data_IF_489702468463
#
_entry.id   IF_489702468463
#
_cell.length_a   1.000
_cell.length_b   1.000
_cell.length_c   1.000
_cell.angle_alpha   90.00
_cell.angle_beta   90.00
_cell.angle_gamma   90.00
#
_symmetry.space_group_name_H-M   'P 1'
#
loop_
_entity.id
_entity.type
_entity.pdbx_description
1 polymer ?
#
# COMPACT_ATOMS: atom_id res chain seq x y z
N UNK A 1 25.58 63.61 26.32
CA UNK A 1 25.97 62.80 28.02
C UNK A 1 25.82 61.90 28.13
N UNK A 2 26.68 60.95 28.53
CA UNK A 2 27.48 60.65 29.73
C UNK A 2 26.43 59.21 29.63
N UNK A 3 27.18 58.19 29.83
CA UNK A 3 28.48 57.44 30.01
C UNK A 3 28.62 56.86 31.41
N UNK A 4 28.83 56.10 31.28
CA UNK A 4 29.54 54.60 32.28
C UNK A 4 28.56 53.81 33.12
N UNK A 5 28.11 52.50 33.11
CA UNK A 5 29.68 52.20 33.60
C UNK A 5 29.71 50.22 33.34
N UNK A 6 31.03 49.53 32.84
CA UNK A 6 31.37 48.35 33.09
C UNK A 6 31.70 48.00 34.73
N UNK A 7 31.78 46.79 35.04
CA UNK A 7 32.19 46.02 35.95
C UNK A 7 31.69 45.21 36.66
N UNK A 8 31.88 43.80 36.38
CA UNK A 8 32.98 42.48 36.49
C UNK A 8 32.76 42.01 37.50
N UNK A 9 32.54 40.86 37.18
CA UNK A 9 32.78 39.66 37.87
C UNK A 9 33.76 38.75 36.55
N UNK A 10 35.08 38.86 36.81
CA UNK A 10 36.30 37.30 36.98
C UNK A 10 36.17 36.65 38.31
N UNK A 11 36.68 35.86 38.07
CA UNK A 11 37.04 34.64 38.76
C UNK A 11 36.52 34.25 39.94
N UNK A 12 36.30 32.90 39.71
CA UNK A 12 37.11 31.63 40.48
C UNK A 12 36.95 30.12 40.28
N UNK A 13 38.08 30.08 39.84
CA UNK A 13 37.89 28.10 39.19
C UNK A 13 38.74 28.17 40.25
N UNK A 14 38.06 27.12 41.29
CA UNK A 14 38.71 25.98 41.64
C UNK A 14 38.71 24.82 41.75
N UNK A 15 40.30 24.92 41.03
CA UNK A 15 40.99 23.27 40.51
C UNK A 15 40.92 22.43 41.37
N UNK A 16 40.06 21.64 41.55
CA UNK A 16 40.21 20.22 42.29
C UNK A 16 41.07 18.93 41.54
N UNK A 17 41.73 18.51 41.89
CA UNK A 17 42.43 17.42 41.16
C UNK A 17 41.96 16.16 41.22
N UNK A 18 41.39 15.22 39.96
CA UNK A 18 40.46 13.88 40.32
C UNK A 18 41.94 12.99 40.86
N UNK A 19 41.62 11.88 41.58
CA UNK A 19 42.49 10.82 41.76
C UNK A 19 42.75 9.78 40.58
N UNK A 20 43.59 9.90 39.60
CA UNK A 20 44.43 8.48 39.12
C UNK A 20 44.33 7.44 39.66
N UNK A 21 43.31 6.01 39.22
CA UNK A 21 43.26 5.17 39.49
C UNK A 21 42.25 4.66 39.13
N UNK A 22 41.96 4.24 37.64
CA UNK A 22 40.63 2.76 37.49
C UNK A 22 40.77 2.96 35.91
N UNK A 23 41.77 2.30 35.09
CA UNK A 23 41.78 1.90 34.02
C UNK A 23 42.07 0.63 34.17
N UNK A 24 40.84 0.09 33.99
CA UNK A 24 40.64 -1.68 33.24
C UNK A 24 39.18 -1.75 32.73
N UNK A 25 39.63 -2.34 31.60
CA UNK A 25 38.51 -2.95 30.88
C UNK A 25 37.32 -2.25 30.52
N UNK A 26 37.03 -1.47 29.59
CA UNK A 26 35.81 -1.90 28.39
C UNK A 26 36.15 -2.05 27.03
N UNK A 27 36.17 -3.14 26.47
CA UNK A 27 36.22 -3.50 25.39
C UNK A 27 35.51 -3.27 24.66
N UNK A 28 35.58 -3.01 23.58
CA UNK A 28 34.80 -2.69 21.68
C UNK A 28 33.77 -3.13 22.10
N UNK A 29 32.80 -2.11 21.96
CA UNK A 29 31.24 -2.34 21.26
C UNK A 29 31.10 -1.41 20.76
N UNK A 30 32.20 -1.04 19.52
CA UNK A 30 31.64 -0.17 18.47
C UNK A 30 31.11 -0.91 17.04
N UNK A 31 29.82 -1.40 17.36
CA UNK A 31 28.38 -2.23 16.51
C UNK A 31 28.14 -1.07 16.25
N UNK A 32 28.25 -0.29 14.76
CA UNK A 32 26.80 0.22 13.77
C UNK A 32 25.99 0.53 13.64
N UNK A 33 25.62 1.98 14.44
CA UNK A 33 24.67 2.75 13.32
C UNK A 33 25.05 3.19 12.12
N UNK A 34 24.29 2.00 11.38
CA UNK A 34 24.11 2.63 10.29
C UNK A 34 22.51 1.45 10.15
N UNK A 35 21.39 1.80 10.13
CA UNK A 35 20.34 1.30 10.03
C UNK A 35 19.80 2.19 9.47
N UNK A 36 19.58 2.86 8.20
CA UNK A 36 18.50 3.45 7.55
C UNK A 36 18.31 2.56 6.92
N UNK A 37 17.27 1.82 7.89
CA UNK A 37 15.76 1.26 7.30
C UNK A 37 15.22 1.46 6.47
N UNK A 38 15.51 1.25 5.00
CA UNK A 38 14.08 1.22 4.32
C UNK A 38 12.81 0.87 4.79
N UNK A 39 12.20 1.81 5.42
CA UNK A 39 10.75 1.45 5.59
C UNK A 39 9.96 0.05 4.30
N UNK A 40 10.52 -0.80 4.16
CA UNK A 40 9.54 -1.77 3.67
C UNK A 40 8.53 -1.54 3.74
N UNK A 41 7.33 -0.83 3.11
CA UNK A 41 5.77 -0.85 3.48
C UNK A 41 5.33 -2.02 3.90
N UNK A 42 4.65 -2.06 5.28
CA UNK A 42 4.40 -3.05 6.02
C UNK A 42 3.60 -3.71 4.90
N UNK A 43 3.63 -5.18 4.36
CA UNK A 43 2.78 -6.06 4.09
C UNK A 43 2.10 -6.83 4.87
N UNK A 44 0.92 -7.22 4.64
CA UNK A 44 -0.26 -7.19 5.42
C UNK A 44 -0.12 -8.97 4.90
N UNK A 45 0.68 -10.38 5.61
CA UNK A 45 0.28 -11.23 5.47
C UNK A 45 -0.65 -12.05 5.68
N UNK A 46 -1.31 -13.36 4.77
CA UNK A 46 -2.62 -13.96 5.36
C UNK A 46 -2.08 -14.84 6.73
N UNK A 47 -2.76 -14.76 7.75
CA UNK A 47 -2.51 -15.84 8.93
C UNK A 47 -3.64 -16.88 8.40
N UNK A 48 -2.76 -17.96 8.23
CA UNK A 48 -2.87 -19.76 8.31
C UNK A 48 -4.20 -20.35 8.70
N UNK A 49 -5.62 -19.50 8.68
CA UNK A 49 -6.86 -20.10 8.36
C UNK A 49 -7.31 -19.99 7.05
N UNK A 50 -7.17 -21.37 6.25
CA UNK A 50 -7.49 -21.57 5.33
C UNK A 50 -8.98 -20.83 5.03
N UNK A 51 -9.90 -20.38 4.89
CA UNK A 51 -11.33 -20.45 4.36
C UNK A 51 -11.26 -21.47 3.05
N UNK A 52 -12.57 -22.15 3.26
CA UNK A 52 -12.65 -22.47 1.92
C UNK A 52 -13.16 -21.82 0.56
N UNK A 53 -13.17 -20.57 0.62
CA UNK A 53 -13.66 -19.42 0.20
C UNK A 53 -12.50 -19.05 -0.86
N UNK A 54 -12.41 -18.92 -2.13
CA UNK A 54 -11.24 -18.56 -2.86
C UNK A 54 -11.52 -17.00 -3.59
N UNK A 55 -10.35 -16.07 -4.08
CA UNK A 55 -11.12 -14.60 -4.40
C UNK A 55 -11.66 -14.92 -6.39
N UNK A 56 -11.74 -16.40 -6.58
CA UNK A 56 -12.41 -16.84 -7.34
C UNK A 56 -14.04 -16.79 -7.33
N UNK A 57 -14.10 -17.26 -6.23
CA UNK A 57 -15.71 -17.06 -5.87
C UNK A 57 -16.19 -15.51 -6.14
N UNK A 58 -15.68 -14.85 -6.35
CA UNK A 58 -16.51 -13.44 -6.42
C UNK A 58 -16.34 -12.58 -7.68
N UNK A 59 -17.64 -12.05 -8.17
CA UNK A 59 -17.60 -11.42 -9.36
C UNK A 59 -18.18 -9.94 -8.67
N UNK A 60 -16.87 -8.90 -9.93
CA UNK A 60 -17.85 -7.50 -9.48
C UNK A 60 -18.25 -7.01 -10.95
N UNK A 61 -19.54 -6.18 -10.79
CA UNK A 61 -20.34 -5.33 -11.83
C UNK A 61 -18.97 -4.82 -12.99
N UNK A 62 -18.67 -4.62 -13.79
CA UNK A 62 -18.28 -4.04 -14.67
C UNK A 62 -18.54 -2.32 -14.76
N UNK A 63 -17.80 -1.57 -14.74
CA UNK A 63 -18.40 0.06 -15.64
C UNK A 63 -18.81 0.17 -16.56
N UNK A 64 -18.64 -0.51 -17.39
CA UNK A 64 -19.31 -0.63 -18.84
C UNK A 64 -20.67 -1.50 -19.46
N UNK A 65 -20.88 -1.93 -17.70
CA UNK A 65 -22.01 -2.96 -17.82
C UNK A 65 -21.59 -4.57 -18.22
N UNK A 66 -22.31 -5.44 -17.74
CA UNK A 66 -21.90 -6.47 -17.64
C UNK A 66 -21.35 -7.22 -15.85
N UNK A 67 -20.60 -8.33 -16.27
CA UNK A 67 -19.87 -8.87 -15.15
C UNK A 67 -18.02 -9.44 -15.35
N UNK A 68 -17.55 -8.76 -14.23
CA UNK A 68 -16.10 -9.28 -14.37
C UNK A 68 -15.74 -10.49 -12.91
N UNK A 69 -16.32 -11.38 -13.16
CA UNK A 69 -15.93 -12.69 -12.60
C UNK A 69 -14.81 -13.11 -12.17
N UNK A 70 -13.89 -12.96 -11.31
CA UNK A 70 -12.33 -13.11 -10.86
C UNK A 70 -11.87 -14.74 -11.18
N UNK A 71 -13.23 -15.54 -11.36
CA UNK A 71 -13.03 -16.59 -11.95
C UNK A 71 -12.06 -16.80 -13.77
N UNK A 72 -12.50 -15.75 -14.54
CA UNK A 72 -12.08 -15.90 -15.97
C UNK A 72 -10.74 -15.68 -15.59
N UNK A 73 -10.37 -15.29 -14.77
CA UNK A 73 -8.95 -14.86 -14.53
C UNK A 73 -8.43 -15.30 -13.72
N UNK A 74 -8.28 -17.11 -13.64
CA UNK A 74 -8.03 -18.54 -12.90
C UNK A 74 -6.24 -18.24 -13.35
N UNK A 75 -5.78 -18.90 -13.01
CA UNK A 75 -4.09 -19.27 -13.63
C UNK A 75 -3.55 -18.14 -13.60
N UNK A 76 -3.84 -16.50 -13.75
CA UNK A 76 -3.25 -15.08 -13.55
C UNK A 76 -3.54 -14.83 -11.92
N UNK A 77 -2.19 -14.14 -11.84
CA UNK A 77 -2.16 -12.99 -10.60
C UNK A 77 -3.05 -11.60 -10.91
N UNK A 78 -4.09 -11.49 -9.93
CA UNK A 78 -4.70 -10.28 -10.16
C UNK A 78 -4.96 -9.33 -8.69
N UNK A 79 -4.33 -7.79 -8.91
CA UNK A 79 -3.88 -7.08 -8.48
C UNK A 79 -5.17 -6.16 -8.04
N UNK A 80 -5.94 -6.17 -7.54
CA UNK A 80 -7.07 -5.44 -7.01
C UNK A 80 -6.71 -4.23 -6.25
N UNK A 81 -7.69 -2.89 -6.65
CA UNK A 81 -7.59 -1.52 -6.34
C UNK A 81 -8.54 -0.55 -5.78
N UNK A 82 -8.46 -0.75 -4.88
CA UNK A 82 -9.86 0.55 -4.92
C UNK A 82 -9.53 1.92 -5.01
N UNK A 83 -9.94 2.49 -6.05
CA UNK A 83 -9.65 4.03 -6.70
C UNK A 83 -10.29 4.66 -5.72
N UNK A 84 -10.11 6.14 -6.47
CA UNK A 84 -11.03 7.66 -6.16
C UNK A 84 -10.45 8.46 -7.26
N UNK A 85 -11.56 9.27 -8.00
CA UNK A 85 -11.32 10.40 -8.92
C UNK A 85 -10.53 11.78 -8.04
N UNK A 86 -10.73 11.67 -6.84
CA UNK A 86 -10.69 13.15 -6.09
C UNK A 86 -9.69 12.85 -4.83
N UNK A 87 -8.41 11.92 -5.16
CA UNK A 87 -7.92 11.83 -3.82
C UNK A 87 -6.34 12.19 -3.89
N UNK A 88 -5.65 12.23 -3.23
CA UNK A 88 -4.63 12.55 -3.20
C UNK A 88 -3.42 11.73 -3.88
N UNK A 89 -3.53 10.51 -3.88
CA UNK A 89 -3.28 9.54 -4.52
C UNK A 89 -3.78 8.90 -5.95
N UNK A 90 -4.46 9.73 -6.31
CA UNK A 90 -5.25 9.52 -7.75
C UNK A 90 -4.08 9.48 -8.74
N UNK A 91 -2.88 10.17 -8.98
CA UNK A 91 -1.46 10.24 -9.59
C UNK A 91 -0.89 8.49 -9.78
N UNK A 92 -1.79 7.75 -8.73
CA UNK A 92 -1.41 6.23 -8.95
C UNK A 92 -2.12 5.42 -9.72
N UNK A 93 -2.93 5.93 -10.34
CA UNK A 93 -3.50 5.59 -12.02
C UNK A 93 -2.54 5.37 -12.63
N UNK A 94 -1.58 6.55 -12.98
CA UNK A 94 -0.78 6.16 -13.70
C UNK A 94 0.50 4.75 -13.46
N UNK A 95 1.00 4.89 -12.56
CA UNK A 95 1.97 3.94 -11.75
C UNK A 95 0.81 2.46 -11.99
N UNK A 96 -0.02 2.07 -11.98
CA UNK A 96 -0.92 1.27 -12.01
C UNK A 96 -0.97 0.78 -13.67
N UNK A 97 -1.26 1.55 -14.64
CA UNK A 97 -1.06 1.63 -15.37
C UNK A 97 0.12 0.91 -16.62
N UNK A 98 0.86 1.80 -15.88
CA UNK A 98 2.59 1.33 -16.13
C UNK A 98 2.69 -0.42 -15.49
N UNK A 99 2.51 -0.49 -14.50
CA UNK A 99 2.26 -2.11 -14.16
C UNK A 99 1.56 -2.89 -15.09
N UNK A 100 0.22 -2.44 -15.21
CA UNK A 100 -0.38 -3.80 -16.51
C UNK A 100 0.31 -3.25 -17.35
N UNK A 101 0.69 -2.67 -18.30
CA UNK A 101 1.44 -2.39 -19.38
C UNK A 101 2.50 -3.11 -19.42
N UNK A 102 3.59 -3.16 -18.56
CA UNK A 102 4.39 -4.18 -18.39
C UNK A 102 4.23 -5.56 -18.14
N UNK A 103 3.58 -5.73 -17.70
CA UNK A 103 3.24 -7.25 -17.15
C UNK A 103 2.10 -8.75 -17.66
N UNK A 104 0.39 -7.47 -18.52
CA UNK A 104 -0.67 -7.90 -19.18
C UNK A 104 -0.28 -9.05 -19.70
N UNK A 105 0.75 -9.09 -20.97
CA UNK A 105 1.55 -9.98 -21.64
C UNK A 105 1.86 -11.41 -20.55
N UNK A 106 2.12 -11.52 -19.86
CA UNK A 106 2.65 -12.03 -18.88
C UNK A 106 1.51 -12.74 -17.67
N UNK A 107 0.19 -12.23 -18.23
CA UNK A 107 -0.70 -12.90 -16.94
C UNK A 107 -1.02 -11.69 -16.15
N UNK A 108 -0.53 -10.44 -15.48
CA UNK A 108 -1.10 -9.98 -14.70
C UNK A 108 -2.17 -9.34 -14.69
N UNK A 109 -3.39 -9.41 -14.16
CA UNK A 109 -4.46 -8.80 -13.75
C UNK A 109 -4.64 -7.17 -12.94
N UNK A 110 -4.85 -6.45 -13.49
CA UNK A 110 -5.27 -5.09 -12.71
C UNK A 110 -6.20 -4.94 -12.72
N UNK A 111 -7.40 -5.12 -11.51
CA UNK A 111 -8.57 -4.62 -11.50
C UNK A 111 -8.42 -3.29 -10.65
N UNK A 112 -9.12 -1.98 -10.98
CA UNK A 112 -9.85 -0.82 -10.43
C UNK A 112 -11.02 -1.22 -9.77
N UNK A 113 -11.35 -0.74 -8.90
CA UNK A 113 -12.69 -0.36 -8.17
C UNK A 113 -13.21 0.46 -7.48
N UNK A 114 -13.86 1.74 -8.23
CA UNK A 114 -14.11 3.07 -7.78
C UNK A 114 -15.10 2.37 -6.30
N UNK A 115 -14.37 3.89 -5.63
CA UNK A 115 -15.44 3.44 -4.23
C UNK A 115 -15.28 4.88 -3.46
N UNK A 116 -16.76 5.29 -3.15
CA UNK A 116 -16.97 6.56 -2.33
C UNK A 116 -16.90 6.49 -1.03
N UNK A 117 -16.52 5.25 -0.04
CA UNK A 117 -16.25 4.83 1.54
C UNK A 117 -15.08 5.97 1.77
N UNK A 118 -14.18 6.46 1.00
CA UNK A 118 -13.11 7.28 1.72
C UNK A 118 -13.20 8.99 1.35
N UNK A 119 -13.96 9.66 2.03
CA UNK A 119 -14.05 11.19 2.56
C UNK A 119 -15.08 11.76 0.80
N UNK A 120 -15.92 10.54 0.75
CA UNK A 120 -16.75 11.45 -0.82
C UNK A 120 -16.17 11.43 -1.65
N UNK A 121 -14.56 10.87 -1.87
CA UNK A 121 -13.56 11.10 -3.22
C UNK A 121 -14.01 10.53 -4.53
N UNK A 122 -15.44 9.35 -4.37
CA UNK A 122 -16.09 9.17 -6.01
C UNK A 122 -16.82 9.55 -6.07
N UNK A 123 -17.77 10.70 -5.67
CA UNK A 123 -19.15 11.29 -6.15
C UNK A 123 -19.55 10.73 -7.59
N UNK A 124 -18.65 10.99 -8.55
CA UNK A 124 -19.25 10.72 -9.85
C UNK A 124 -20.02 8.98 -10.07
N UNK A 125 -20.87 9.03 -11.07
CA UNK A 125 -21.38 7.88 -11.75
C UNK A 125 -20.42 7.13 -12.58
N UNK A 126 -20.72 6.07 -12.88
CA UNK A 126 -20.10 4.97 -14.04
C UNK A 126 -19.28 5.57 -15.39
N UNK A 127 -20.36 6.54 -16.10
CA UNK A 127 -19.64 7.30 -17.45
C UNK A 127 -18.71 8.05 -16.94
N UNK A 128 -18.85 8.87 -15.73
CA UNK A 128 -18.35 10.30 -15.39
C UNK A 128 -16.96 9.76 -15.20
N UNK A 129 -16.75 8.42 -14.06
CA UNK A 129 -15.81 7.65 -13.41
C UNK A 129 -14.53 7.56 -14.39
N UNK A 130 -15.26 6.66 -15.49
CA UNK A 130 -14.67 6.03 -16.74
C UNK A 130 -14.17 7.42 -17.65
N UNK A 131 -15.04 8.43 -17.62
CA UNK A 131 -14.00 9.53 -18.44
C UNK A 131 -13.08 10.17 -17.37
N UNK A 132 -12.87 9.85 -16.16
CA UNK A 132 -12.02 10.30 -15.56
C UNK A 132 -10.82 9.73 -15.71
N UNK A 133 -10.91 8.58 -15.90
CA UNK A 133 -10.19 7.24 -15.71
C UNK A 133 -9.08 7.48 -17.14
N UNK A 134 -9.94 8.05 -18.50
CA UNK A 134 -9.53 8.10 -19.44
C UNK A 134 -8.06 8.77 -19.20
N UNK A 135 -8.51 10.46 -18.97
CA UNK A 135 -7.60 10.91 -18.62
C UNK A 135 -6.22 10.22 -18.29
N UNK A 136 -6.15 9.48 -17.59
CA UNK A 136 -4.94 8.52 -16.68
C UNK A 136 -4.34 7.78 -17.71
N UNK A 137 -5.08 7.78 -19.56
CA UNK A 137 -4.74 6.32 -20.24
C UNK A 137 -5.18 5.17 -19.42
N UNK A 138 -5.98 4.73 -18.94
CA UNK A 138 -6.53 3.63 -17.52
C UNK A 138 -6.91 2.77 -18.91
N UNK A 139 -5.91 1.16 -19.21
CA UNK A 139 -6.65 0.35 -20.10
C UNK A 139 -6.81 -1.22 -19.05
N UNK A 140 -6.22 -1.19 -17.88
CA UNK A 140 -7.02 -2.27 -17.31
C UNK A 140 -8.16 -2.37 -16.63
N UNK A 141 -8.89 -3.39 -16.57
CA UNK A 141 -10.52 -3.41 -16.22
C UNK A 141 -10.76 -3.15 -14.97
N UNK A 142 -12.24 -1.83 -14.87
CA UNK A 142 -12.64 -1.72 -13.77
C UNK A 142 -13.94 -1.82 -14.04
N UNK A 143 -13.98 -2.02 -12.40
CA UNK A 143 -15.60 -2.15 -11.81
C UNK A 143 -16.18 -1.14 -11.54
N UNK A 144 -18.17 -1.58 -11.61
CA UNK A 144 -18.81 -0.34 -11.34
C UNK A 144 -18.32 0.21 -10.21
N UNK A 145 -19.17 1.32 -9.49
CA UNK A 145 -18.25 1.83 -7.74
C UNK A 145 -19.22 0.86 -6.90
N UNK A 146 -18.11 0.48 -5.70
CA UNK A 146 -18.83 -0.50 -5.16
C UNK A 146 -18.38 0.36 -3.80
N UNK A 147 -19.26 -0.41 -2.31
CA UNK A 147 -19.33 -0.32 -0.84
C UNK A 147 -17.62 -1.25 -0.67
N UNK A 148 -16.33 -1.05 -0.20
CA UNK A 148 -15.34 -2.03 0.54
C UNK A 148 -14.91 -1.91 1.51
N UNK A 149 -15.96 -0.75 1.99
CA UNK A 149 -15.62 -1.11 4.12
C UNK A 149 -17.20 -1.36 4.73
N UNK A 150 -17.21 -1.89 5.85
CA UNK A 150 -18.17 -2.09 6.52
C UNK A 150 -19.19 -3.14 6.40
N UNK A 151 -20.64 -3.02 7.07
CA UNK A 151 -21.42 -4.71 6.27
C UNK A 151 -21.67 -4.49 5.25
N UNK A 152 -22.05 -3.51 4.40
CA UNK A 152 -22.53 -3.49 2.81
C UNK A 152 -21.47 -3.69 2.10
N UNK A 153 -19.84 -3.95 2.73
CA UNK A 153 -18.86 -4.16 1.57
C UNK A 153 -18.77 -5.39 0.63
N UNK A 154 -18.96 -5.29 -0.82
CA UNK A 154 -18.83 -6.20 -1.42
C UNK A 154 -18.44 -7.19 -1.09
N UNK A 155 -18.95 -8.65 -1.34
CA UNK A 155 -18.11 -10.00 -0.89
C UNK A 155 -16.77 -10.06 -0.75
N UNK A 156 -16.25 -9.68 -2.04
CA UNK A 156 -14.46 -10.27 -1.79
C UNK A 156 -14.01 -9.02 -0.60
N UNK A 157 -14.22 -8.14 -0.11
CA UNK A 157 -13.66 -7.24 0.29
C UNK A 157 -14.14 -7.67 2.24
N UNK A 158 -15.22 -7.95 2.20
CA UNK A 158 -15.37 -8.94 3.37
C UNK A 158 -14.69 -10.25 3.65
N UNK A 159 -14.35 -11.18 2.76
CA UNK A 159 -13.62 -12.68 2.42
C UNK A 159 -11.94 -11.92 2.97
N UNK A 160 -11.65 -10.91 2.32
CA UNK A 160 -10.27 -10.11 2.74
C UNK A 160 -10.30 -10.03 4.12
N UNK A 161 -11.48 -9.22 4.37
CA UNK A 161 -10.95 -9.32 6.38
C UNK A 161 -11.55 -10.44 6.93
N UNK A 162 -11.98 -11.78 6.48
CA UNK A 162 -11.68 -13.16 7.18
C UNK A 162 -10.30 -13.61 6.74
N UNK A 163 -9.84 -13.35 5.91
CA UNK A 163 -8.37 -14.59 5.99
C UNK A 163 -7.20 -13.17 6.24
N UNK A 164 -6.98 -11.77 6.41
CA UNK A 164 -6.25 -10.91 7.40
C UNK A 164 -6.64 -10.99 8.43
N UNK A 165 -7.84 -10.79 9.09
CA UNK A 165 -8.33 -10.11 10.10
C UNK A 165 -8.91 -8.60 9.87
N UNK A 166 -9.17 -8.04 10.78
CA UNK A 166 -9.77 -6.22 10.58
C UNK A 166 -7.91 -5.36 10.06
N UNK A 167 -7.48 -5.58 10.30
CA UNK A 167 -6.49 -4.87 10.07
C UNK A 167 -6.54 -4.83 8.05
N UNK A 168 -6.78 -5.97 7.66
CA UNK A 168 -7.00 -6.12 6.17
C UNK A 168 -7.81 -5.35 5.70
N UNK A 169 -8.71 -4.78 6.38
CA UNK A 169 -9.83 -3.65 5.16
C UNK A 169 -9.13 -2.35 4.84
N UNK A 170 -9.35 -2.10 3.60
CA UNK A 170 -9.19 -1.24 3.06
C UNK A 170 -9.06 0.22 4.44
N UNK A 171 -7.90 0.89 4.11
CA UNK A 171 -8.13 2.04 5.27
C UNK A 171 -7.98 3.37 4.39
N UNK A 172 -7.68 3.52 3.27
CA UNK A 172 -8.39 4.99 2.51
C UNK A 172 -8.13 4.45 1.13
N UNK A 173 -8.51 4.74 -0.20
CA UNK A 173 -8.38 4.97 -1.38
C UNK A 173 -7.21 4.31 -1.50
N UNK A 174 -6.87 3.73 -3.01
CA UNK A 174 -5.83 2.76 -3.31
C UNK A 174 -5.32 2.42 -2.13
N UNK A 175 -5.61 0.95 -1.66
CA UNK A 175 -5.32 -0.04 -1.01
C UNK A 175 -5.24 -0.85 -2.29
N UNK A 176 -4.13 -2.18 -1.98
CA UNK A 176 -4.37 -3.04 -3.08
C UNK A 176 -3.95 -3.76 -1.94
N UNK A 177 -4.63 -5.25 -3.09
CA UNK A 177 -4.57 -6.79 -2.64
C UNK A 177 -3.89 -7.58 -3.97
N UNK A 178 -3.05 -8.58 -3.63
CA UNK A 178 -2.99 -9.28 -4.48
C UNK A 178 -2.55 -10.52 -4.71
N UNK A 179 -3.95 -11.07 -5.74
CA UNK A 179 -4.72 -12.74 -5.60
C UNK A 179 -3.33 -13.78 -6.59
N UNK A 180 -2.96 -14.66 -6.11
CA UNK A 180 -2.76 -15.47 -6.96
C UNK A 180 -3.17 -16.04 -7.55
N UNK A 181 -2.30 -16.87 -8.99
CA UNK A 181 -3.17 -17.74 -9.78
C UNK A 181 -4.33 -19.28 -9.07
N UNK A 182 -3.82 -19.65 -7.66
CA UNK A 182 -4.97 -20.21 -7.44
C UNK A 182 -5.99 -19.71 -6.82
N UNK A 183 -6.28 -18.02 -6.87
CA UNK A 183 -7.19 -17.71 -5.59
C UNK A 183 -7.20 -17.34 -5.03
N UNK A 184 -5.75 -17.69 -3.96
CA UNK A 184 -5.55 -17.48 -2.34
C UNK A 184 -4.91 -15.55 -2.74
N UNK A 185 -4.76 -15.40 -1.49
CA UNK A 185 -4.09 -14.02 -1.05
C UNK A 185 -2.74 -13.96 -0.86
N UNK A 186 -2.15 -13.02 -1.86
CA UNK A 186 -0.86 -13.26 -1.62
C UNK A 186 -0.19 -12.29 -0.95
N UNK A 187 -0.90 -10.87 -0.99
CA UNK A 187 -0.41 -9.43 -0.64
C UNK A 187 -1.38 -8.81 -0.54
N UNK A 188 -1.42 -7.69 0.60
CA UNK A 188 -1.98 -6.46 0.32
C UNK A 188 -0.89 -5.14 1.06
N UNK A 189 -1.21 -4.18 0.66
CA UNK A 189 -0.43 -2.77 0.90
C UNK A 189 -1.53 -1.93 1.02
N UNK A 190 -1.03 -0.33 2.12
CA UNK A 190 -1.73 0.48 1.92
C UNK A 190 -1.86 1.42 0.65
N UNK A 191 -2.28 2.21 1.15
CA UNK A 191 -2.62 3.59 -0.13
C UNK A 191 -1.04 4.42 -0.31
N UNK A 192 0.16 4.66 0.81
CA UNK A 192 0.95 4.87 0.48
C UNK A 192 2.27 4.06 -0.13
N UNK A 193 1.64 2.66 -0.18
CA UNK A 193 2.61 2.22 -1.19
C UNK A 193 2.34 2.23 -2.94
N UNK A 194 3.51 2.68 -3.44
CA UNK A 194 3.17 2.75 -5.13
C UNK A 194 3.27 1.49 -5.40
N UNK A 195 2.10 1.53 -6.88
CA UNK A 195 2.23 -0.04 -7.40
C UNK A 195 3.09 -0.47 -8.05
N UNK A 196 4.06 0.30 -8.60
CA UNK A 196 5.69 -0.36 -8.75
C UNK A 196 6.61 -0.46 -7.81
N UNK A 197 6.16 -0.19 -6.71
CA UNK A 197 7.17 -0.32 -5.34
C UNK A 197 7.56 -1.40 -5.54
N UNK A 198 9.11 -1.78 -5.30
CA UNK A 198 9.73 -3.12 -5.46
C UNK A 198 9.26 -4.07 -4.00
N UNK A 199 8.39 -4.09 -3.07
CA UNK A 199 7.72 -4.54 -2.16
C UNK A 199 6.12 -5.06 -2.89
N UNK A 200 5.60 -4.72 -4.10
CA UNK A 200 4.68 -4.95 -4.63
C UNK A 200 4.89 -6.01 -5.94
N UNK A 201 5.94 -5.33 -6.58
CA UNK A 201 7.14 -6.36 -7.61
C UNK A 201 7.22 -7.48 -7.77
N UNK A 202 8.26 -7.62 -6.52
CA UNK A 202 8.51 -8.88 -5.74
C UNK A 202 7.81 -10.04 -5.38
N UNK A 203 6.25 -9.50 -4.77
CA UNK A 203 5.47 -10.42 -4.83
C UNK A 203 4.43 -10.68 -6.21
N UNK A 204 4.08 -10.09 -6.99
CA UNK A 204 3.99 -10.13 -8.53
C UNK A 204 4.39 -11.29 -9.19
N UNK A 205 6.08 -10.79 -9.41
CA UNK A 205 6.79 -11.46 -10.31
C UNK A 205 6.90 -13.21 -10.24
N UNK A 206 6.97 -13.59 -9.33
CA UNK A 206 7.13 -14.93 -9.22
C UNK A 206 5.60 -15.76 -9.86
N UNK A 207 4.85 -14.94 -9.42
CA UNK A 207 3.15 -15.36 -9.94
C UNK A 207 2.54 -15.29 -11.68
N UNK A 208 3.84 -14.07 -12.29
CA UNK A 208 3.45 -14.59 -13.39
C UNK A 208 4.21 -15.86 -14.23
N UNK A 209 3.38 -16.00 -15.29
CA UNK A 209 3.66 -16.97 -16.37
C UNK A 209 5.61 -16.79 -16.63
N UNK A 210 6.11 -17.90 -16.94
CA UNK A 210 7.60 -17.79 -17.10
C UNK A 210 7.28 -17.65 -18.99
N UNK A 211 8.23 -16.35 -19.14
CA UNK A 211 8.38 -16.57 -20.61
C UNK A 211 8.95 -17.54 -21.17
#
# INVERSE_FOLDING_TARGET
MADTGLTGWRRLVLERPLPRRLFLAIGAAAAALNGFGAQAGAQIRPRGRRTTMSAHDFTFPAIAGGDLPLKAWSGKPVLVVNTASFCGYTSQYRDLEAVWRRYKDRGLVVLGVPSNDFGGQEPGKAAEIKAFCETFDVSFPLADKQVVVGGGAHPFYRWVVAELGEGGAPRWNFHKYLVAPDGTLAGAWPSQVKPDAPAIVREIEPLLAKS
#
